data_IF_913540315354
#
_entry.id   IF_913540315354
#
_cell.length_a   1.000
_cell.length_b   1.000
_cell.length_c   1.000
_cell.angle_alpha   90.00
_cell.angle_beta   90.00
_cell.angle_gamma   90.00
#
_symmetry.space_group_name_H-M   'P 1'
#
loop_
_entity.id
_entity.type
_entity.pdbx_description
1 polymer ?
#
# COMPACT_ATOMS: atom_id res chain seq x y z
N UNK A 1 15.14 16.89 -15.89
CA UNK A 1 14.54 16.04 -17.21
C UNK A 1 14.55 14.56 -17.26
N UNK A 2 15.68 14.57 -17.08
CA UNK A 2 15.82 12.96 -17.41
C UNK A 2 15.70 11.74 -16.50
N UNK A 3 15.14 12.40 -15.13
CA UNK A 3 14.41 11.79 -13.92
C UNK A 3 12.96 11.29 -14.19
N UNK A 4 12.51 12.36 -14.57
CA UNK A 4 10.69 12.55 -15.09
C UNK A 4 10.62 11.44 -16.21
N UNK A 5 11.68 11.33 -17.10
CA UNK A 5 11.94 10.32 -18.33
C UNK A 5 12.08 9.22 -17.92
N UNK A 6 12.73 9.04 -16.77
CA UNK A 6 12.93 7.48 -16.18
C UNK A 6 11.60 6.71 -15.73
N UNK A 7 11.30 7.55 -14.89
CA UNK A 7 10.20 7.66 -13.95
C UNK A 7 8.97 6.97 -15.03
N UNK A 8 8.67 7.93 -15.93
CA UNK A 8 7.18 7.81 -17.20
C UNK A 8 7.44 6.64 -17.97
N UNK A 9 9.04 6.08 -18.19
CA UNK A 9 9.14 4.72 -18.63
C UNK A 9 8.61 3.45 -17.53
N UNK A 10 9.18 3.43 -16.31
CA UNK A 10 8.59 2.69 -15.55
C UNK A 10 7.32 2.57 -15.34
N UNK A 11 6.56 3.60 -15.21
CA UNK A 11 5.00 3.77 -15.13
C UNK A 11 4.25 3.13 -16.44
N UNK A 12 4.96 3.49 -17.71
CA UNK A 12 4.19 2.76 -18.74
C UNK A 12 4.92 1.54 -19.13
N UNK A 13 5.87 0.91 -18.62
CA UNK A 13 6.20 -0.70 -18.44
C UNK A 13 5.15 -1.11 -17.52
N UNK A 14 4.87 -0.72 -16.19
CA UNK A 14 4.23 -1.07 -15.38
C UNK A 14 2.78 -1.46 -16.07
N UNK A 15 2.03 -0.48 -16.63
CA UNK A 15 0.75 -0.42 -17.25
C UNK A 15 0.38 -1.47 -18.36
N UNK A 16 2.19 -1.29 -19.20
CA UNK A 16 1.71 -3.08 -20.00
C UNK A 16 1.68 -3.83 -19.54
N UNK A 17 2.11 -4.42 -18.24
CA UNK A 17 2.18 -5.70 -17.11
C UNK A 17 0.97 -5.85 -16.31
N UNK A 18 -0.09 -5.57 -16.37
CA UNK A 18 -1.02 -5.80 -15.40
C UNK A 18 -1.34 -7.36 -15.12
N UNK A 19 -1.24 -7.44 -13.64
CA UNK A 19 -1.62 -8.84 -13.12
C UNK A 19 -2.98 -8.70 -12.91
N UNK A 20 -4.33 -9.54 -13.03
CA UNK A 20 -5.21 -9.27 -12.21
C UNK A 20 -5.84 -10.23 -11.45
N UNK A 21 -5.94 -10.12 -10.41
CA UNK A 21 -6.47 -11.04 -9.27
C UNK A 21 -7.95 -11.52 -9.20
N UNK A 22 -8.01 -12.25 -8.33
CA UNK A 22 -9.60 -13.19 -8.47
C UNK A 22 -10.42 -12.42 -6.98
N UNK A 23 -9.89 -11.38 -7.10
CA UNK A 23 -10.56 -10.49 -5.71
C UNK A 23 -11.27 -9.11 -6.07
N UNK A 24 -12.11 -9.12 -5.15
CA UNK A 24 -12.86 -7.99 -5.59
C UNK A 24 -12.62 -7.38 -4.34
N UNK A 25 -12.09 -5.75 -3.98
CA UNK A 25 -11.48 -5.15 -3.60
C UNK A 25 -12.47 -4.71 -2.36
N UNK A 26 -13.46 -4.01 -2.99
CA UNK A 26 -14.86 -3.31 -2.20
C UNK A 26 -15.24 -4.34 -1.58
N UNK A 27 -15.76 -5.73 -1.97
CA UNK A 27 -16.04 -6.46 -1.45
C UNK A 27 -15.61 -7.12 -0.10
N UNK A 28 -14.62 -6.76 -0.29
CA UNK A 28 -13.14 -7.15 0.99
C UNK A 28 -13.09 -6.32 2.14
N UNK A 29 -12.74 -5.02 1.51
CA UNK A 29 -12.98 -3.66 2.23
C UNK A 29 -14.60 -3.85 3.50
N UNK A 30 -15.33 -4.01 2.48
CA UNK A 30 -16.95 -4.07 3.08
C UNK A 30 -17.26 -4.94 3.88
N UNK A 31 -16.07 -6.24 3.75
CA UNK A 31 -16.48 -7.59 4.75
C UNK A 31 -15.22 -7.54 6.15
N UNK A 32 -14.06 -6.67 6.02
CA UNK A 32 -13.48 -6.42 6.97
C UNK A 32 -14.67 -5.50 7.97
N UNK A 33 -14.55 -5.86 8.79
CA UNK A 33 -14.97 -5.16 10.14
C UNK A 33 -14.50 -4.16 10.59
N UNK A 34 -15.13 -2.55 10.64
CA UNK A 34 -14.62 -1.76 10.91
C UNK A 34 -13.89 -1.33 12.30
N UNK A 35 -13.71 -2.51 13.35
CA UNK A 35 -13.57 -2.83 14.40
C UNK A 35 -12.57 -4.08 14.82
N UNK A 36 -12.69 -4.76 13.50
CA UNK A 36 -11.75 -5.98 13.62
C UNK A 36 -10.04 -5.27 14.19
N UNK A 37 -10.11 -6.26 15.15
CA UNK A 37 -8.58 -5.30 15.73
C UNK A 37 -7.38 -6.48 15.36
N UNK A 38 -7.93 -7.66 14.58
CA UNK A 38 -7.18 -8.88 14.11
C UNK A 38 -6.78 -9.33 15.02
N UNK A 39 -7.07 -9.88 16.40
CA UNK A 39 -7.51 -10.38 17.25
C UNK A 39 -8.28 -11.80 17.24
N UNK A 40 -9.55 -11.74 16.05
CA UNK A 40 -10.07 -12.73 16.16
C UNK A 40 -10.24 -13.49 15.32
N UNK A 41 -9.62 -14.54 14.97
CA UNK A 41 -9.04 -15.85 14.02
C UNK A 41 -10.36 -16.16 13.36
N UNK A 42 -11.14 -16.42 14.58
CA UNK A 42 -12.68 -16.89 13.61
C UNK A 42 -12.98 -15.73 12.67
N UNK A 43 -12.72 -14.83 12.74
CA UNK A 43 -13.10 -13.70 11.71
C UNK A 43 -12.05 -13.50 10.42
N UNK A 44 -11.01 -13.96 10.92
CA UNK A 44 -9.83 -14.19 9.57
C UNK A 44 -10.27 -15.58 8.89
N UNK A 45 -9.95 -16.76 9.63
CA UNK A 45 -10.74 -17.51 8.56
C UNK A 45 -11.73 -17.21 8.05
N UNK A 46 -13.01 -16.93 8.15
CA UNK A 46 -14.18 -16.52 7.94
C UNK A 46 -13.77 -15.40 6.50
N UNK A 47 -12.76 -14.74 6.67
CA UNK A 47 -12.72 -13.75 5.54
C UNK A 47 -11.71 -14.61 4.90
N UNK A 48 -10.74 -15.30 4.74
CA UNK A 48 -9.90 -16.55 4.25
C UNK A 48 -11.14 -17.03 3.06
N UNK A 49 -12.16 -17.75 3.76
CA UNK A 49 -12.76 -18.73 3.18
C UNK A 49 -13.99 -18.23 2.09
N UNK A 50 -14.02 -16.57 2.30
CA UNK A 50 -14.90 -15.89 1.70
C UNK A 50 -14.27 -14.99 0.41
N UNK A 51 -12.50 -15.13 0.69
CA UNK A 51 -11.82 -14.27 -0.15
C UNK A 51 -10.50 -14.65 -0.59
N UNK A 52 -10.40 -16.09 -0.81
CA UNK A 52 -9.49 -17.15 -0.74
C UNK A 52 -8.47 -16.32 -0.95
N UNK A 53 -6.86 -16.99 -0.90
CA UNK A 53 -5.54 -16.31 -1.32
C UNK A 53 -5.97 -16.47 -3.22
N UNK A 54 -5.55 -15.50 -3.85
CA UNK A 54 -5.05 -15.24 -4.83
C UNK A 54 -3.69 -16.31 -5.23
N UNK A 55 -3.29 -16.79 -6.62
CA UNK A 55 -1.83 -17.17 -7.18
C UNK A 55 -0.88 -16.37 -6.43
N UNK A 56 -0.04 -16.83 -6.01
CA UNK A 56 1.66 -16.57 -5.60
C UNK A 56 1.98 -15.35 -6.99
N UNK A 57 2.52 -14.70 -7.15
CA UNK A 57 3.00 -14.01 -8.06
C UNK A 57 4.42 -13.21 -7.68
N UNK A 58 5.36 -13.67 -8.52
CA UNK A 58 6.84 -13.21 -8.76
C UNK A 58 6.94 -11.65 -8.90
N UNK A 59 7.34 -10.40 -8.37
CA UNK A 59 7.51 -9.27 -8.14
C UNK A 59 9.13 -8.82 -8.96
N UNK A 60 9.28 -9.00 -9.87
CA UNK A 60 10.60 -8.77 -10.70
C UNK A 60 10.65 -7.85 -11.50
N UNK A 61 9.52 -7.40 -12.09
CA UNK A 61 9.77 -6.75 -13.43
C UNK A 61 8.45 -5.02 -12.92
N UNK A 62 8.59 -4.06 -13.38
CA UNK A 62 7.44 -2.92 -13.49
C UNK A 62 6.25 -3.88 -13.64
N UNK A 63 4.82 -3.33 -12.91
CA UNK A 63 4.09 -4.21 -13.10
C UNK A 63 3.17 -3.53 -11.68
N UNK A 64 1.57 -3.37 -12.67
CA UNK A 64 0.44 -3.17 -11.61
C UNK A 64 -0.75 -4.13 -11.71
N UNK A 65 -0.55 -4.40 -10.12
CA UNK A 65 -2.02 -5.00 -9.83
C UNK A 65 -3.33 -5.15 -9.83
N UNK A 66 -4.20 -5.44 -10.51
CA UNK A 66 -5.50 -5.35 -10.69
C UNK A 66 -6.39 -5.80 -9.61
N UNK A 67 -7.25 -5.21 -8.96
CA UNK A 67 -8.42 -6.38 -8.46
C UNK A 67 -9.42 -6.69 -9.80
N UNK A 68 -10.59 -7.79 -9.61
CA UNK A 68 -11.29 -8.35 -10.51
C UNK A 68 -12.25 -7.37 -11.12
N UNK A 69 -11.88 -6.21 -10.44
CA UNK A 69 -12.97 -5.29 -11.66
C UNK A 69 -12.09 -4.10 -12.29
N UNK A 70 -10.60 -4.61 -12.36
CA UNK A 70 -10.21 -4.18 -13.12
C UNK A 70 -9.45 -2.44 -12.63
N UNK A 71 -9.39 -2.57 -10.63
CA UNK A 71 -9.29 -1.18 -10.38
C UNK A 71 -7.89 -1.67 -9.70
N UNK A 72 -6.81 -0.83 -9.59
CA UNK A 72 -5.56 -0.48 -9.30
C UNK A 72 -5.41 -1.01 -7.79
N UNK A 73 -4.80 -1.81 -7.13
CA UNK A 73 -4.08 -2.12 -6.15
C UNK A 73 -2.78 -1.52 -6.14
N UNK A 74 -2.24 -1.94 -6.47
CA UNK A 74 -0.59 -1.92 -6.93
C UNK A 74 0.27 -1.50 -7.59
N UNK A 75 0.84 -0.16 -7.92
CA UNK A 75 2.18 0.07 -8.77
C UNK A 75 3.44 -0.91 -7.98
N UNK A 76 3.91 -1.89 -8.71
CA UNK A 76 4.96 -1.77 -8.53
C UNK A 76 5.88 -1.65 -9.23
N UNK A 77 7.24 -0.88 -8.62
CA UNK A 77 7.75 -0.19 -9.44
C UNK A 77 9.24 0.11 -9.60
N UNK A 78 10.38 -1.06 -9.91
CA UNK A 78 11.25 -1.38 -9.37
C UNK A 78 12.15 -0.62 -10.04
N UNK A 79 13.50 0.44 -9.71
CA UNK A 79 14.40 0.94 -10.19
C UNK A 79 13.59 2.44 -10.58
N UNK A 80 12.43 2.84 -10.08
CA UNK A 80 12.06 4.17 -10.29
C UNK A 80 12.54 4.96 -9.67
N UNK A 81 12.76 4.91 -8.84
CA UNK A 81 13.62 5.88 -7.96
C UNK A 81 15.36 5.48 -8.32
N UNK A 82 16.14 6.42 -8.16
CA UNK A 82 17.58 6.11 -8.34
C UNK A 82 17.91 6.13 -7.06
N UNK A 83 19.25 4.85 -7.11
CA UNK A 83 20.05 4.69 -5.57
C UNK A 83 19.99 6.52 -5.21
N UNK A 84 20.94 6.91 -5.43
CA UNK A 84 20.94 8.62 -4.82
C UNK A 84 19.85 9.09 -4.10
N UNK A 85 18.58 8.90 -4.97
CA UNK A 85 17.57 9.79 -4.13
C UNK A 85 16.98 9.41 -3.12
N UNK A 86 17.05 7.37 -3.21
CA UNK A 86 16.35 6.90 -2.09
C UNK A 86 17.46 7.07 -1.14
N UNK A 87 18.62 7.27 -1.03
CA UNK A 87 19.17 7.68 0.04
C UNK A 87 19.19 9.46 1.02
N UNK A 88 18.81 10.21 -0.17
CA UNK A 88 18.99 11.64 -0.04
C UNK A 88 17.26 11.47 0.82
N UNK A 89 16.41 10.96 0.60
CA UNK A 89 15.40 10.41 0.68
C UNK A 89 15.18 9.83 2.34
N UNK A 90 16.18 8.78 2.39
CA UNK A 90 16.15 8.32 4.13
C UNK A 90 16.86 9.38 5.20
N UNK A 91 17.72 9.83 4.40
CA UNK A 91 18.37 10.44 5.34
C UNK A 91 17.65 11.92 5.76
N UNK A 92 16.51 11.97 4.71
CA UNK A 92 15.54 13.34 5.32
C UNK A 92 14.29 12.76 5.76
N UNK A 93 13.94 11.35 5.42
CA UNK A 93 12.94 11.03 6.54
C UNK A 93 13.79 10.36 8.25
N UNK A 94 14.89 10.47 8.24
CA UNK A 94 15.24 10.14 9.25
C UNK A 94 15.16 11.32 10.11
N UNK A 95 16.05 12.89 9.77
CA UNK A 95 15.78 14.19 10.36
C UNK A 95 14.40 14.07 10.55
N UNK A 96 13.20 14.26 9.66
CA UNK A 96 11.96 14.45 9.95
C UNK A 96 11.39 13.53 11.45
N UNK A 97 11.74 12.09 11.03
CA UNK A 97 11.71 12.00 12.31
C UNK A 97 11.98 11.65 13.31
N UNK A 98 13.64 12.25 13.68
CA UNK A 98 13.81 12.34 14.68
C UNK A 98 13.44 14.30 15.65
N UNK A 99 13.24 14.52 14.86
CA UNK A 99 12.30 16.12 14.55
C UNK A 99 11.29 16.12 15.70
N UNK A 100 10.33 14.99 14.97
CA UNK A 100 9.23 14.80 15.69
C UNK A 100 9.08 13.74 16.88
N UNK A 101 9.98 13.10 17.16
CA UNK A 101 10.03 12.57 18.47
C UNK A 101 10.62 13.46 19.31
N UNK A 102 11.90 14.52 19.35
CA UNK A 102 12.30 15.63 19.99
C UNK A 102 11.54 16.70 20.17
N UNK A 103 10.09 17.07 19.17
CA UNK A 103 9.20 17.87 19.59
C UNK A 103 8.13 17.82 20.08
N UNK A 104 7.83 16.52 20.91
CA UNK A 104 6.76 15.60 21.61
C UNK A 104 5.33 15.54 20.99
N UNK A 105 5.49 16.02 19.76
CA UNK A 105 4.62 16.31 18.86
C UNK A 105 4.05 14.41 18.41
N UNK A 106 3.41 13.76 19.04
CA UNK A 106 2.87 12.77 18.87
C UNK A 106 1.21 12.93 18.03
N UNK A 107 1.24 12.86 17.03
CA UNK A 107 0.40 13.03 15.73
C UNK A 107 -0.68 12.11 16.08
N UNK A 108 -1.85 12.37 17.24
CA UNK A 108 -2.68 11.21 17.30
C UNK A 108 -4.00 11.45 15.99
N UNK A 109 -4.15 10.35 15.56
CA UNK A 109 -4.97 9.93 14.33
C UNK A 109 -6.30 10.46 14.88
N UNK A 110 -6.63 12.22 14.11
CA UNK A 110 -7.86 12.48 14.31
C UNK A 110 -8.94 11.96 14.12
N UNK A 111 -9.93 11.57 15.10
CA UNK A 111 -10.88 10.80 15.04
C UNK A 111 -11.68 9.77 15.41
N UNK A 112 -11.95 10.39 16.54
CA UNK A 112 -13.32 10.32 17.41
C UNK A 112 -13.42 11.37 18.99
N UNK A 113 -14.23 12.04 18.57
CA UNK A 113 -14.78 12.68 19.73
C UNK A 113 -15.79 12.14 20.50
N UNK A 114 -15.57 11.89 22.04
CA UNK A 114 -16.58 11.44 22.50
C UNK A 114 -16.10 12.71 23.27
N UNK A 115 -17.59 13.26 23.46
CA UNK A 115 -18.12 14.03 24.78
C UNK A 115 -18.09 13.01 25.99
N UNK A 116 -17.44 13.57 26.69
CA UNK A 116 -17.76 13.18 28.41
C UNK A 116 -18.90 13.47 28.86
N UNK A 117 -19.28 12.99 29.80
CA UNK A 117 -20.43 13.08 30.42
C UNK A 117 -20.86 14.53 31.12
#
# INVERSE_FOLDING_TARGET
MLACQQLARVLADAYSNPIQLDLDMIRYNEALHKHSNGMVATHEDSLLKKFPHGQEHLLDKPLVILDSAGRIILWYLPDAISPWIQAEMEEATIDILATRVTTGRWIHPRGVGHPEK
#
